data_IF_406620140955
#
_entry.id   IF_406620140955
#
_cell.length_a   1.000
_cell.length_b   1.000
_cell.length_c   1.000
_cell.angle_alpha   90.00
_cell.angle_beta   90.00
_cell.angle_gamma   90.00
#
_symmetry.space_group_name_H-M   'P 1'
#
loop_
_entity.id
_entity.type
_entity.pdbx_description
1 polymer ?
#
# COMPACT_ATOMS: atom_id res chain seq x y z
N UNK A 1 6.97 23.67 -0.18
CA UNK A 1 6.60 22.25 0.27
C UNK A 1 6.67 22.85 2.29
N UNK A 2 5.86 22.67 2.77
CA UNK A 2 6.12 22.97 4.55
C UNK A 2 7.38 22.16 4.63
N UNK A 3 8.10 22.34 6.28
CA UNK A 3 9.51 22.13 6.35
C UNK A 3 9.09 20.69 7.52
N UNK A 4 8.82 19.58 6.99
CA UNK A 4 8.61 18.63 7.12
C UNK A 4 9.02 18.34 9.06
N UNK A 5 10.90 18.68 8.69
CA UNK A 5 11.52 18.42 9.86
C UNK A 5 11.41 19.22 11.14
N UNK A 6 11.01 20.21 10.64
CA UNK A 6 10.84 21.76 11.02
C UNK A 6 9.49 21.28 12.30
N UNK A 7 8.50 21.00 11.56
CA UNK A 7 6.90 20.45 11.90
C UNK A 7 7.45 19.20 12.60
N UNK A 8 7.97 18.15 12.96
CA UNK A 8 8.13 17.18 13.39
C UNK A 8 9.08 17.19 14.62
N UNK A 9 10.01 18.44 14.51
CA UNK A 9 10.45 18.76 15.78
C UNK A 9 9.65 19.18 17.23
N UNK A 10 8.50 19.84 16.20
CA UNK A 10 7.48 20.30 17.03
C UNK A 10 6.59 19.76 17.72
N UNK A 11 5.83 18.64 16.99
CA UNK A 11 5.08 17.53 17.12
C UNK A 11 5.99 16.52 18.38
N UNK A 12 7.36 16.02 17.89
CA UNK A 12 7.76 15.01 18.90
C UNK A 12 8.17 15.82 20.32
N UNK A 13 8.52 17.20 20.44
CA UNK A 13 8.40 17.86 21.66
C UNK A 13 7.32 17.69 22.53
N UNK A 14 6.02 18.15 21.88
CA UNK A 14 4.67 18.47 22.28
C UNK A 14 4.12 16.85 23.09
N UNK A 15 4.44 15.76 22.09
CA UNK A 15 4.04 14.64 22.71
C UNK A 15 4.91 13.95 23.57
N UNK A 16 6.67 14.22 23.99
CA UNK A 16 7.09 13.70 24.87
C UNK A 16 6.85 14.87 26.37
N UNK A 17 6.22 15.91 26.18
CA UNK A 17 5.32 16.93 27.03
C UNK A 17 4.93 15.97 27.98
N UNK A 18 3.73 15.03 26.72
CA UNK A 18 2.44 14.66 27.18
C UNK A 18 2.90 12.93 27.78
N UNK A 19 4.51 12.48 28.31
CA UNK A 19 4.56 11.61 28.39
C UNK A 19 4.80 10.14 27.48
N UNK A 20 4.74 10.32 26.17
CA UNK A 20 4.58 9.68 25.09
C UNK A 20 5.92 9.10 24.66
N UNK A 21 6.71 7.83 24.58
CA UNK A 21 7.51 7.76 24.12
C UNK A 21 7.73 7.70 22.42
N UNK A 22 8.34 8.57 21.59
CA UNK A 22 8.14 8.70 20.16
C UNK A 22 8.85 7.79 19.70
N UNK A 23 9.93 7.18 20.14
CA UNK A 23 11.23 6.41 19.65
C UNK A 23 10.31 5.02 19.32
N UNK A 24 9.46 4.91 20.46
CA UNK A 24 9.03 3.37 20.83
C UNK A 24 7.59 3.61 19.67
N UNK A 25 6.86 4.49 19.62
CA UNK A 25 5.34 4.59 18.59
C UNK A 25 6.19 4.61 17.18
N UNK A 26 7.85 5.08 16.75
CA UNK A 26 8.41 5.25 15.65
C UNK A 26 8.76 3.66 15.41
N UNK A 27 9.07 3.06 15.98
CA UNK A 27 9.29 1.54 16.05
C UNK A 27 8.39 0.91 15.86
N UNK A 28 6.88 1.41 16.61
CA UNK A 28 5.81 -0.04 16.15
C UNK A 28 4.99 0.49 14.92
N UNK A 29 4.81 1.51 14.54
CA UNK A 29 5.09 2.50 13.22
C UNK A 29 5.74 1.49 11.56
N UNK A 30 7.10 1.39 12.25
CA UNK A 30 7.93 0.38 11.16
C UNK A 30 7.77 -0.87 10.49
N UNK A 31 7.32 -1.36 12.08
CA UNK A 31 6.58 -2.80 11.95
C UNK A 31 5.10 -2.65 11.54
N UNK A 32 4.48 -1.89 11.34
CA UNK A 32 2.97 -1.84 10.69
C UNK A 32 3.29 -2.45 9.34
N UNK A 33 2.66 -3.28 8.97
CA UNK A 33 2.22 -4.06 7.90
C UNK A 33 0.67 -3.94 7.13
N UNK A 34 0.28 -3.39 5.91
CA UNK A 34 -1.17 -3.15 5.67
C UNK A 34 -0.90 -3.87 4.17
N UNK A 35 -1.81 -5.04 4.02
CA UNK A 35 -2.31 -5.72 2.70
C UNK A 35 -3.23 -4.62 1.91
N UNK A 36 -2.47 -4.92 0.14
CA UNK A 36 -3.57 -4.03 -0.41
C UNK A 36 -4.59 -5.08 -1.25
N UNK A 37 -6.04 -4.23 -1.59
CA UNK A 37 -6.81 -5.44 -2.15
C UNK A 37 -5.92 -5.39 -3.75
N UNK A 38 -6.29 -5.99 -4.51
CA UNK A 38 -5.73 -6.08 -5.64
C UNK A 38 -7.03 -5.66 -6.75
N UNK A 39 -8.22 -5.83 -6.21
CA UNK A 39 -9.18 -4.89 -6.96
C UNK A 39 -9.12 -3.27 -6.54
N UNK A 40 -8.37 -2.85 -5.73
CA UNK A 40 -8.21 -1.43 -5.34
C UNK A 40 -7.84 -1.02 -7.27
N UNK A 41 -7.10 -1.76 -7.54
CA UNK A 41 -5.93 -1.31 -8.89
C UNK A 41 -6.43 -0.93 -10.31
N UNK A 42 -7.75 -1.77 -9.95
CA UNK A 42 -8.79 -1.36 -11.33
C UNK A 42 -9.29 -0.22 -11.38
N UNK A 43 -10.68 -0.10 -12.57
CA UNK A 43 -11.56 0.85 -12.70
C UNK A 43 -12.18 0.37 -11.54
N UNK A 44 -12.68 1.95 -10.83
CA UNK A 44 -13.56 1.68 -9.80
C UNK A 44 -14.95 3.01 -10.27
N UNK A 45 -16.10 2.15 -9.96
CA UNK A 45 -17.21 2.68 -9.58
C UNK A 45 -18.43 2.69 -8.70
N UNK A 46 -19.46 2.95 -8.66
CA UNK A 46 -20.62 2.67 -8.42
C UNK A 46 -21.72 1.97 -8.88
N UNK A 47 -22.99 1.54 -8.21
CA UNK A 47 -23.80 0.97 -8.99
C UNK A 47 -24.52 1.79 -10.05
N UNK A 48 -23.96 2.89 -10.45
CA UNK A 48 -24.53 3.51 -11.50
C UNK A 48 -23.47 3.80 -12.22
N UNK A 49 -22.38 4.20 -12.20
CA UNK A 49 -21.45 4.74 -13.65
C UNK A 49 -20.07 3.14 -12.54
N UNK A 50 -18.63 3.15 -13.66
CA UNK A 50 -17.51 2.76 -13.97
C UNK A 50 -16.82 4.42 -14.48
N UNK A 51 -15.79 4.89 -13.69
CA UNK A 51 -14.61 5.17 -14.22
C UNK A 51 -13.62 4.89 -15.02
N UNK A 52 -13.36 5.08 -16.00
CA UNK A 52 -12.23 4.36 -16.73
C UNK A 52 -11.00 5.53 -16.58
N UNK A 53 -9.95 4.52 -16.31
CA UNK A 53 -8.39 5.27 -16.12
C UNK A 53 -7.80 4.66 -16.67
N UNK A 54 -6.53 5.84 -17.91
CA UNK A 54 -5.79 5.30 -18.69
C UNK A 54 -4.99 4.19 -18.20
N UNK A 55 -4.63 4.16 -16.70
CA UNK A 55 -3.47 3.21 -16.32
C UNK A 55 -4.16 2.41 -15.04
N UNK A 56 -5.28 2.22 -14.83
CA UNK A 56 -6.20 1.09 -14.19
C UNK A 56 -5.55 -0.50 -14.56
N UNK A 57 -5.51 -1.29 -14.20
CA UNK A 57 -4.58 -2.78 -14.01
C UNK A 57 -5.59 -3.50 -14.49
N UNK A 58 -5.02 -4.19 -15.74
CA UNK A 58 -6.04 -4.92 -16.53
C UNK A 58 -5.98 -6.46 -15.96
N UNK A 59 -4.79 -6.40 -15.04
CA UNK A 59 -4.66 -8.39 -15.26
C UNK A 59 -3.98 -8.27 -13.58
N UNK A 60 -4.01 -9.93 -13.17
CA UNK A 60 -3.06 -9.79 -11.77
C UNK A 60 -2.00 -9.50 -12.09
N UNK A 61 -0.83 -9.42 -13.13
CA UNK A 61 0.35 -9.08 -12.88
C UNK A 61 0.44 -7.59 -12.78
N UNK A 62 -0.06 -7.00 -13.60
CA UNK A 62 -0.44 -5.42 -13.57
C UNK A 62 -0.90 -4.59 -12.13
N UNK A 63 -1.78 -5.56 -11.63
CA UNK A 63 -2.06 -5.37 -10.27
C UNK A 63 -0.83 -5.52 -9.34
N UNK A 64 -0.07 -6.79 -9.41
CA UNK A 64 0.85 -6.56 -7.81
C UNK A 64 2.33 -5.25 -8.88
N UNK A 65 2.49 -4.85 -9.98
CA UNK A 65 3.09 -4.06 -10.56
C UNK A 65 2.52 -2.78 -9.88
N UNK A 66 1.72 -2.43 -9.56
CA UNK A 66 0.63 -0.99 -9.00
C UNK A 66 0.86 -1.48 -6.92
N UNK A 67 0.81 -2.54 -6.90
CA UNK A 67 1.07 -3.13 -5.38
C UNK A 67 2.58 -2.57 -4.98
N UNK A 68 3.29 -2.78 -5.56
CA UNK A 68 5.05 -3.03 -5.38
C UNK A 68 4.99 -1.59 -5.49
N UNK A 69 4.90 -0.56 -6.30
CA UNK A 69 4.67 0.89 -6.74
C UNK A 69 4.29 1.40 -5.22
N UNK A 70 3.35 1.14 -4.43
CA UNK A 70 2.64 1.58 -3.13
C UNK A 70 3.53 0.88 -2.21
N UNK A 71 4.10 -0.42 -1.94
CA UNK A 71 4.98 -0.91 -1.41
C UNK A 71 5.96 0.18 -1.02
N UNK A 72 6.34 -0.06 -2.48
CA UNK A 72 8.06 1.51 -2.60
C UNK A 72 7.78 2.48 -2.20
N UNK A 73 6.86 3.09 -2.56
CA UNK A 73 6.30 4.43 -1.68
C UNK A 73 6.15 5.02 -0.35
N UNK A 74 5.53 3.73 0.31
CA UNK A 74 5.11 3.72 1.68
C UNK A 74 5.65 2.51 2.50
N UNK A 75 6.67 2.22 2.30
CA UNK A 75 7.20 0.93 2.68
C UNK A 75 6.28 -0.26 3.95
N UNK A 76 5.42 -0.10 3.87
CA UNK A 76 4.25 -0.33 4.92
C UNK A 76 3.48 -1.63 4.15
N UNK A 77 3.41 -1.90 2.91
CA UNK A 77 2.28 -2.55 2.18
C UNK A 77 3.37 -3.66 1.81
N UNK A 78 3.64 -4.51 2.41
CA UNK A 78 4.15 -6.00 1.55
C UNK A 78 3.30 -6.96 1.16
N UNK A 79 2.65 -7.13 1.18
CA UNK A 79 1.82 -8.20 0.18
C UNK A 79 0.06 -7.84 0.11
N UNK A 80 -0.39 -8.22 -0.91
CA UNK A 80 -1.39 -8.19 -2.22
C UNK A 80 -2.61 -8.95 -1.40
N UNK A 81 -3.62 -8.84 -1.67
CA UNK A 81 -4.69 -9.81 -1.37
C UNK A 81 -5.38 -10.29 -2.57
N UNK A 82 -5.06 -11.20 -3.06
CA UNK A 82 -5.76 -11.69 -4.19
C UNK A 82 -7.53 -12.28 -4.33
N UNK A 83 -8.20 -11.51 -5.32
CA UNK A 83 -9.77 -12.11 -5.13
C UNK A 83 -10.25 -13.12 -6.64
N UNK A 84 -10.42 -14.22 -6.13
CA UNK A 84 -10.53 -15.22 -7.15
C UNK A 84 -12.57 -15.46 -7.62
N UNK A 85 -12.71 -15.07 -8.62
CA UNK A 85 -11.88 -15.58 -9.63
C UNK A 85 -11.08 -14.18 -10.63
N UNK A 86 -11.49 -12.94 -10.04
CA UNK A 86 -10.81 -12.14 -10.93
C UNK A 86 -9.16 -12.00 -11.14
N UNK A 87 -8.75 -12.39 -10.15
CA UNK A 87 -7.00 -12.54 -10.04
C UNK A 87 -6.99 -14.30 -10.69
N UNK A 88 -7.43 -14.87 -10.99
CA UNK A 88 -7.51 -16.10 -11.45
C UNK A 88 -5.57 -16.33 -12.68
N UNK A 89 -5.07 -17.08 -11.83
CA UNK A 89 -3.96 -17.81 -13.24
C UNK A 89 -3.70 -19.02 -13.36
N UNK A 90 -3.53 -19.34 -14.83
CA UNK A 90 -3.18 -20.76 -14.80
C UNK A 90 -2.11 -21.68 -13.91
N UNK A 91 -1.14 -20.51 -13.58
CA UNK A 91 0.14 -20.90 -12.76
C UNK A 91 0.47 -19.92 -11.71
N UNK A 92 0.04 -20.55 -10.43
CA UNK A 92 0.03 -19.81 -9.02
C UNK A 92 2.27 -19.63 -8.87
N UNK A 93 2.76 -20.93 -9.37
CA UNK A 93 4.03 -20.77 -9.03
C UNK A 93 5.14 -19.19 -9.62
N UNK A 94 4.33 -19.42 -10.61
CA UNK A 94 4.81 -18.51 -11.99
C UNK A 94 4.28 -17.46 -11.13
N UNK A 95 2.96 -16.48 -10.79
CA UNK A 95 2.84 -15.88 -10.07
C UNK A 95 3.51 -15.07 -9.13
N UNK A 96 4.01 -16.07 -8.17
CA UNK A 96 4.23 -16.20 -7.12
C UNK A 96 5.91 -15.54 -7.27
N UNK A 97 6.85 -16.25 -8.43
CA UNK A 97 7.96 -16.01 -8.76
C UNK A 97 8.12 -14.49 -9.59
N UNK A 98 6.64 -13.89 -9.84
CA UNK A 98 6.37 -12.51 -10.53
C UNK A 98 6.42 -11.64 -9.13
N UNK A 99 6.00 -11.91 -8.35
CA UNK A 99 5.45 -10.94 -6.96
C UNK A 99 6.94 -11.15 -5.75
N UNK A 100 7.80 -11.50 -6.34
CA UNK A 100 9.15 -11.43 -5.54
C UNK A 100 10.49 -11.09 -6.53
N UNK A 101 9.83 -11.08 -7.60
CA UNK A 101 11.40 -10.12 -8.44
C UNK A 101 11.00 -8.79 -8.59
#
# INVERSE_FOLDING_TARGET
MRDYKASYKILKSSLEERGIDVSKVEKKLKTLKIETPSWGYTDSGTRFAIFKQKGAARNVKEKIQDAAEVHKLTGVCPSIALHIPWDMTDNWNALLEYSLS
#
